data_IF_644696027672
#
_entry.id   IF_644696027672
#
_cell.length_a   1.000
_cell.length_b   1.000
_cell.length_c   1.000
_cell.angle_alpha   90.00
_cell.angle_beta   90.00
_cell.angle_gamma   90.00
#
_symmetry.space_group_name_H-M   'P 1'
#
loop_
_entity.id
_entity.type
_entity.pdbx_description
1 polymer ?
#
# COMPACT_ATOMS: atom_id res chain seq x y z
N UNK A 1 -21.63 -8.26 -14.69
CA UNK A 1 -20.71 -8.84 -14.43
C UNK A 1 -19.93 -10.03 -15.70
N UNK A 2 -19.54 -8.92 -16.51
CA UNK A 2 -18.48 -10.28 -17.69
C UNK A 2 -17.46 -10.71 -16.76
N UNK A 3 -16.75 -11.70 -16.88
CA UNK A 3 -15.32 -11.57 -16.18
C UNK A 3 -14.57 -11.86 -17.44
N UNK A 4 -13.40 -10.86 -16.98
CA UNK A 4 -12.53 -10.94 -18.27
C UNK A 4 -11.86 -12.04 -18.18
N UNK A 5 -11.30 -12.50 -19.47
CA UNK A 5 -9.95 -13.63 -19.67
C UNK A 5 -9.01 -12.76 -19.08
N UNK A 6 -8.74 -13.78 -18.23
CA UNK A 6 -7.48 -13.55 -17.14
C UNK A 6 -5.90 -13.99 -17.69
N UNK A 7 -4.66 -13.10 -17.90
CA UNK A 7 -4.03 -13.86 -18.91
C UNK A 7 -3.04 -14.14 -17.52
N UNK A 8 -1.99 -14.41 -17.86
CA UNK A 8 -0.29 -14.68 -17.14
C UNK A 8 0.09 -13.49 -16.33
N UNK A 9 -0.34 -12.40 -16.70
CA UNK A 9 -0.16 -11.27 -15.94
C UNK A 9 -0.98 -10.81 -14.94
N UNK A 10 -1.96 -10.91 -15.52
CA UNK A 10 -3.68 -10.54 -14.46
C UNK A 10 -3.31 -11.37 -13.09
N UNK A 11 -2.65 -12.91 -13.58
CA UNK A 11 -2.76 -14.02 -12.41
C UNK A 11 -1.73 -13.55 -11.28
N UNK A 12 -0.88 -13.18 -11.99
CA UNK A 12 0.58 -12.82 -11.10
C UNK A 12 0.18 -11.60 -10.56
N UNK A 13 -0.53 -10.46 -11.04
CA UNK A 13 -1.03 -9.19 -10.26
C UNK A 13 -1.68 -9.61 -9.16
N UNK A 14 -2.71 -10.58 -9.01
CA UNK A 14 -3.75 -11.08 -8.29
C UNK A 14 -2.89 -11.88 -7.55
N UNK A 15 -1.87 -12.79 -7.59
CA UNK A 15 -1.15 -12.95 -6.71
C UNK A 15 -0.50 -12.40 -5.97
N UNK A 16 0.41 -11.08 -6.13
CA UNK A 16 1.32 -10.02 -5.18
C UNK A 16 -0.10 -9.71 -4.98
N UNK A 17 -1.30 -9.09 -5.04
CA UNK A 17 -2.50 -8.64 -4.11
C UNK A 17 -2.01 -9.06 -3.53
N UNK A 18 -2.39 -10.99 -3.67
CA UNK A 18 -2.78 -11.79 -2.11
C UNK A 18 -2.01 -11.14 -0.89
N UNK A 19 -0.52 -11.46 -1.36
CA UNK A 19 0.38 -11.53 -0.55
C UNK A 19 0.57 -10.32 0.15
N UNK A 20 0.54 -9.34 -0.31
CA UNK A 20 0.50 -7.97 0.29
C UNK A 20 -0.89 -7.93 1.35
N UNK A 21 -1.61 -8.34 0.79
CA UNK A 21 -3.07 -8.46 2.10
C UNK A 21 -2.40 -9.08 3.19
N UNK A 22 -1.89 -10.58 3.01
CA UNK A 22 -1.39 -11.18 3.98
C UNK A 22 -0.21 -10.50 4.76
N UNK A 23 0.90 -9.80 4.07
CA UNK A 23 2.35 -9.27 4.97
C UNK A 23 1.36 -7.97 5.44
N UNK A 24 0.32 -7.03 5.09
CA UNK A 24 -0.39 -6.11 5.53
C UNK A 24 -0.92 -6.37 7.12
N UNK A 25 -1.64 -7.32 6.56
CA UNK A 25 -2.34 -8.19 8.03
C UNK A 25 -1.65 -8.56 9.17
N UNK A 26 -0.62 -9.52 9.17
CA UNK A 26 0.44 -9.74 9.92
C UNK A 26 0.96 -8.67 10.21
N UNK A 27 2.11 -7.64 9.84
CA UNK A 27 2.58 -6.61 9.91
C UNK A 27 1.96 -5.60 11.07
N UNK A 28 0.55 -5.46 10.70
CA UNK A 28 -0.50 -4.77 11.48
C UNK A 28 -0.54 -5.44 12.64
N UNK A 29 -1.18 -6.98 12.50
CA UNK A 29 -1.43 -7.27 13.88
C UNK A 29 -0.04 -7.91 14.43
N UNK A 30 0.89 -8.65 13.69
CA UNK A 30 2.21 -9.61 14.78
C UNK A 30 3.49 -7.98 15.32
N UNK A 31 3.13 -7.04 14.65
CA UNK A 31 4.49 -5.68 14.69
C UNK A 31 3.48 -4.72 15.71
N UNK A 32 2.33 -4.80 15.85
CA UNK A 32 1.44 -4.00 16.81
C UNK A 32 2.20 -2.21 16.39
N UNK A 33 2.38 -1.84 15.38
CA UNK A 33 3.34 -0.44 15.09
C UNK A 33 2.12 0.79 15.90
N UNK A 34 1.14 0.64 16.00
CA UNK A 34 0.03 1.42 16.65
C UNK A 34 0.29 1.57 18.41
N UNK A 35 0.83 0.54 18.76
CA UNK A 35 1.45 0.67 19.85
C UNK A 35 2.54 1.25 20.61
N UNK A 36 3.39 1.09 19.54
CA UNK A 36 4.74 1.64 20.01
C UNK A 36 4.31 3.20 19.09
N UNK A 37 3.93 3.95 19.01
CA UNK A 37 3.43 4.95 18.71
C UNK A 37 3.57 6.42 18.94
N UNK A 38 4.68 6.21 20.07
CA UNK A 38 5.72 7.13 20.32
C UNK A 38 7.26 7.08 19.38
N UNK A 39 7.68 5.73 20.02
CA UNK A 39 9.29 4.94 20.18
C UNK A 39 9.01 4.61 18.69
N UNK A 40 8.55 4.07 18.13
CA UNK A 40 8.56 3.56 16.53
C UNK A 40 7.75 4.30 15.27
N UNK A 41 7.89 5.19 15.09
CA UNK A 41 7.32 6.29 14.22
C UNK A 41 7.40 5.83 12.68
N UNK A 42 8.88 5.45 12.14
CA UNK A 42 8.99 4.60 11.67
C UNK A 42 7.85 3.77 10.85
N UNK A 43 7.87 2.14 11.84
CA UNK A 43 6.57 1.20 11.91
C UNK A 43 5.33 1.70 11.62
N UNK A 44 4.92 3.05 11.96
CA UNK A 44 3.35 3.55 12.07
C UNK A 44 3.22 3.71 10.19
N UNK A 45 4.41 4.67 9.57
CA UNK A 45 4.18 5.25 8.53
C UNK A 45 4.66 4.11 7.54
N UNK A 46 5.56 3.05 7.73
CA UNK A 46 5.53 2.19 6.73
C UNK A 46 4.23 1.28 6.97
N UNK A 47 3.25 0.80 7.79
CA UNK A 47 2.00 0.17 7.77
C UNK A 47 1.02 1.24 7.38
N UNK A 48 0.76 2.39 7.37
CA UNK A 48 0.52 3.37 6.17
C UNK A 48 1.13 2.68 4.60
N UNK A 49 1.70 3.12 4.16
CA UNK A 49 2.39 3.01 3.16
C UNK A 49 1.64 1.00 2.61
N UNK A 50 2.11 0.00 3.39
CA UNK A 50 1.73 -1.29 3.20
C UNK A 50 0.16 -0.80 3.26
N UNK A 51 -0.68 -0.06 3.84
CA UNK A 51 -2.24 -0.41 3.61
C UNK A 51 -2.91 0.46 1.77
N UNK A 52 -2.16 1.41 1.82
CA UNK A 52 -1.71 2.41 0.58
C UNK A 52 -1.72 1.22 -0.64
N UNK A 53 -0.94 0.52 -0.25
CA UNK A 53 -0.17 -0.33 -1.44
C UNK A 53 -1.28 -1.61 -1.81
N UNK A 54 -1.97 -2.05 -0.77
CA UNK A 54 -2.88 -3.24 -0.60
C UNK A 54 -3.67 -2.79 -1.63
N UNK A 55 -4.25 -1.50 -1.14
CA UNK A 55 -5.57 -0.89 -1.36
C UNK A 55 -5.59 -0.78 -2.98
N UNK A 56 -4.33 -0.01 -3.18
CA UNK A 56 -3.94 0.20 -5.20
C UNK A 56 -4.49 -1.10 -5.89
N UNK A 57 -3.30 -2.64 -5.08
CA UNK A 57 -3.29 -3.57 -5.73
C UNK A 57 -4.77 -4.14 -5.76
N UNK A 58 -5.65 -4.35 -4.83
CA UNK A 58 -6.93 -4.85 -4.92
C UNK A 58 -7.36 -4.35 -5.77
N UNK A 59 -7.75 -2.51 -6.01
CA UNK A 59 -8.32 -1.80 -7.14
C UNK A 59 -8.00 -1.86 -8.51
N UNK A 60 -6.39 -2.84 -8.57
CA UNK A 60 -5.92 -2.85 -9.97
C UNK A 60 -6.24 -4.62 -9.86
N UNK A 61 -6.59 -5.31 -9.35
CA UNK A 61 -6.95 -6.61 -9.79
C UNK A 61 -8.53 -6.54 -9.52
N UNK A 62 -9.11 -6.52 -9.10
CA UNK A 62 -10.36 -5.92 -9.64
C UNK A 62 -10.92 -5.59 -11.22
N UNK A 63 -10.06 -4.96 -11.40
CA UNK A 63 -10.10 -3.97 -12.72
C UNK A 63 -9.67 -4.96 -13.76
N UNK A 64 -9.01 -5.80 -13.26
CA UNK A 64 -8.29 -7.16 -14.42
C UNK A 64 -9.64 -7.93 -14.44
N UNK A 65 -10.32 -8.44 -13.13
CA UNK A 65 -11.66 -9.17 -12.91
C UNK A 65 -12.61 -9.02 -13.90
N UNK A 66 -12.60 -7.30 -13.52
CA UNK A 66 -14.54 -7.03 -14.22
C UNK A 66 -13.85 -6.78 -15.48
N UNK A 67 -12.69 -6.60 -16.70
CA UNK A 67 -12.61 -5.88 -17.34
C UNK A 67 -12.68 -4.03 -17.36
N UNK A 68 -12.40 -3.29 -16.18
CA UNK A 68 -12.87 -2.12 -16.22
C UNK A 68 -14.55 -2.39 -15.95
N UNK A 69 -15.59 -3.22 -15.81
CA UNK A 69 -17.16 -2.52 -16.41
C UNK A 69 -17.74 -2.66 -14.66
N UNK A 70 -17.11 -2.11 -13.53
CA UNK A 70 -17.77 -1.67 -12.18
C UNK A 70 -17.92 -0.64 -12.06
N UNK A 71 -19.05 -0.16 -11.41
CA UNK A 71 -19.85 0.82 -11.21
C UNK A 71 -18.59 2.48 -10.51
N UNK A 72 -18.34 3.78 -10.81
CA UNK A 72 -17.38 4.52 -10.21
C UNK A 72 -16.11 4.20 -10.59
N UNK A 73 -15.66 3.22 -11.65
CA UNK A 73 -14.82 3.78 -12.15
C UNK A 73 -14.07 4.63 -12.11
N UNK A 74 -14.18 5.63 -12.87
CA UNK A 74 -14.10 6.94 -13.68
C UNK A 74 -13.54 7.63 -12.20
N UNK A 75 -13.86 7.45 -10.64
CA UNK A 75 -13.64 8.34 -9.96
C UNK A 75 -13.11 7.47 -9.02
N UNK A 76 -12.68 6.20 -8.76
CA UNK A 76 -11.92 5.31 -7.89
C UNK A 76 -10.75 4.92 -8.45
N UNK A 77 -10.44 5.24 -9.30
CA UNK A 77 -9.29 4.83 -10.68
C UNK A 77 -8.30 5.58 -10.17
N UNK A 78 -8.96 6.99 -11.02
CA UNK A 78 -7.82 7.88 -10.52
C UNK A 78 -7.29 8.09 -8.99
N UNK A 79 -8.14 8.48 -8.31
CA UNK A 79 -7.66 8.18 -6.56
C UNK A 79 -6.77 6.87 -5.78
N UNK A 80 -7.20 5.78 -6.88
CA UNK A 80 -6.02 4.77 -6.48
C UNK A 80 -4.95 4.86 -6.79
N UNK A 81 -4.53 5.37 -8.03
CA UNK A 81 -3.15 5.62 -9.11
C UNK A 81 -2.72 7.23 -8.38
N UNK A 82 -3.63 8.44 -7.85
CA UNK A 82 -2.82 9.23 -6.44
C UNK A 82 -2.37 8.84 -5.95
N UNK A 83 -3.06 7.73 -4.43
CA UNK A 83 -2.96 7.17 -3.50
C UNK A 83 -1.41 6.34 -4.10
N UNK A 84 -1.16 5.59 -5.10
CA UNK A 84 -0.24 5.03 -5.26
C UNK A 84 1.14 5.83 -5.65
N UNK A 85 0.97 6.90 -6.14
CA UNK A 85 2.19 8.06 -6.59
C UNK A 85 2.62 8.60 -5.47
N UNK A 86 1.32 9.74 -4.54
CA UNK A 86 1.78 9.97 -3.47
C UNK A 86 1.87 9.47 -2.39
N UNK A 87 1.79 7.62 -2.05
CA UNK A 87 2.10 7.14 -1.09
C UNK A 87 3.34 7.08 -0.39
N UNK A 88 4.33 6.86 -1.36
CA UNK A 88 5.52 7.11 -0.81
C UNK A 88 6.10 8.41 0.02
N UNK A 89 5.47 9.20 -0.36
CA UNK A 89 6.14 11.05 0.25
C UNK A 89 6.12 10.73 2.04
N UNK A 90 5.11 10.55 2.15
CA UNK A 90 5.27 10.41 4.08
C UNK A 90 6.59 9.26 4.32
N UNK A 91 6.87 8.51 3.93
CA UNK A 91 7.74 8.01 4.20
C UNK A 91 9.48 8.56 3.72
N UNK A 92 9.66 9.06 2.92
CA UNK A 92 10.47 9.72 2.41
C UNK A 92 10.59 10.79 3.48
N UNK A 93 9.86 11.16 3.68
CA UNK A 93 10.17 12.78 4.85
C UNK A 93 10.45 11.86 6.13
N UNK A 94 10.11 11.13 6.92
CA UNK A 94 10.29 10.60 7.56
C UNK A 94 11.63 10.17 7.76
N UNK A 95 11.82 8.97 6.62
CA UNK A 95 13.27 8.46 6.72
C UNK A 95 14.04 9.75 6.88
N UNK A 96 14.18 10.95 5.99
CA UNK A 96 14.77 11.98 5.82
C UNK A 96 14.55 12.77 7.83
N UNK A 97 13.80 12.53 8.18
CA UNK A 97 14.12 13.51 9.29
C UNK A 97 14.78 12.24 10.05
N UNK A 98 14.32 11.35 10.48
CA UNK A 98 14.90 10.38 11.47
C UNK A 98 16.71 9.89 10.96
N UNK A 99 17.08 10.39 10.04
CA UNK A 99 18.17 10.04 9.70
C UNK A 99 18.95 11.40 10.08
N UNK A 100 18.45 12.56 9.82
CA UNK A 100 18.63 13.55 10.57
C UNK A 100 18.74 13.95 11.85
N UNK A 101 17.84 13.43 12.76
CA UNK A 101 18.04 13.27 14.56
C UNK A 101 19.18 12.01 14.32
N UNK A 102 19.54 11.06 13.87
CA UNK A 102 20.65 10.21 14.20
C UNK A 102 22.37 10.79 13.65
N UNK A 103 21.96 11.71 12.79
CA UNK A 103 23.04 12.34 12.78
C UNK A 103 23.43 13.67 13.87
N UNK A 104 22.69 14.34 14.39
CA UNK A 104 22.62 15.43 15.83
C UNK A 104 23.26 14.88 16.59
N UNK A 105 22.17 13.68 16.98
CA UNK A 105 22.48 12.92 18.17
C UNK A 105 24.13 11.85 18.34
N UNK A 106 24.43 12.08 17.27
CA UNK A 106 26.04 10.99 17.23
C UNK A 106 27.21 12.59 17.83
N UNK A 107 26.88 13.64 17.92
CA UNK A 107 27.64 14.91 18.49
C UNK A 107 27.47 15.22 20.10
#
# INVERSE_FOLDING_TARGET
>A
MTLAPIDLGDAAAIVVTVEMIIFTTLYAWRSKPWKSWPHNRVGVVFLGLCVTFTVFLVQLSITYITDSAYPWREIIRPIAYWLGAVGLAPMIAILLIEQNRDRKGRK
#
